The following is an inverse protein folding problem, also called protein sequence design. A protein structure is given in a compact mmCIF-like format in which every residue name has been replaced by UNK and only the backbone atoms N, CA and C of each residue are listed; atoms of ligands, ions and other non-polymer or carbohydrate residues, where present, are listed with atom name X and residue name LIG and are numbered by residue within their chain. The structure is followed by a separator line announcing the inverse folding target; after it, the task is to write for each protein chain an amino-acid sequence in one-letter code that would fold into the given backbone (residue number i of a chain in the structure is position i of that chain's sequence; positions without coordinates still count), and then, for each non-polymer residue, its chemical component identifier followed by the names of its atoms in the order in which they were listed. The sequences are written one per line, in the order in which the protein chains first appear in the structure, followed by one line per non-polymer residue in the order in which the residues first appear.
data_IF_156674369802
#
_entry.id   IF_156674369802
#
_cell.length_a   1.000
_cell.length_b   1.000
_cell.length_c   1.000
_cell.angle_alpha   90.00
_cell.angle_beta   90.00
_cell.angle_gamma   90.00
#
_symmetry.space_group_name_H-M   'P 1'
#
loop_
_entity.id
_entity.type
_entity.pdbx_description
1 polymer ?
#
# COMPACT_ATOMS: atom_id res chain seq x y z
N UNK A 1 6.40 6.34 9.97
CA UNK A 1 5.95 6.04 8.55
C UNK A 1 5.66 7.31 7.92
N UNK A 2 5.22 8.24 8.03
CA UNK A 2 4.82 9.84 7.08
C UNK A 2 6.02 10.82 6.82
N UNK A 3 6.94 10.25 7.66
CA UNK A 3 7.97 11.18 6.59
C UNK A 3 8.50 10.26 5.46
N UNK A 4 8.96 9.23 5.56
CA UNK A 4 9.24 8.24 4.64
C UNK A 4 8.32 8.39 3.56
N UNK A 5 7.09 8.41 3.89
CA UNK A 5 6.13 8.49 2.96
C UNK A 5 6.23 10.07 1.70
N UNK A 6 6.39 11.00 2.77
CA UNK A 6 6.89 12.30 2.39
C UNK A 6 7.71 12.15 1.17
N UNK A 7 9.34 11.35 2.02
CA UNK A 7 10.16 11.16 0.72
C UNK A 7 9.93 10.66 -0.65
N UNK A 8 9.40 9.37 -0.20
CA UNK A 8 8.35 8.66 -1.93
C UNK A 8 8.57 9.48 -2.88
N UNK A 9 7.46 10.40 -2.09
CA UNK A 9 6.42 11.44 -3.09
C UNK A 9 6.94 12.70 -3.35
N UNK A 10 7.75 12.81 -2.56
CA UNK A 10 8.91 14.45 -2.76
C UNK A 10 9.26 14.18 -4.19
N UNK A 11 9.77 15.39 -5.43
CA UNK A 11 10.44 15.65 -6.32
C UNK A 11 12.37 15.11 -6.01
N UNK A 12 12.38 14.72 -4.99
CA UNK A 12 13.83 14.25 -4.30
C UNK A 12 13.75 12.31 -5.50
N UNK A 13 12.58 12.26 -6.01
CA UNK A 13 12.92 10.57 -6.70
C UNK A 13 11.54 10.93 -7.61
N UNK A 14 12.18 10.76 -8.95
CA UNK A 14 11.41 11.05 -10.10
C UNK A 14 11.45 9.47 -10.39
N UNK A 15 10.03 8.98 -10.08
CA UNK A 15 9.58 7.40 -10.50
C UNK A 15 8.83 8.03 -12.08
N UNK A 16 8.97 7.28 -13.30
CA UNK A 16 8.26 7.39 -14.11
C UNK A 16 6.74 7.08 -14.32
N UNK A 17 6.17 8.23 -14.61
CA UNK A 17 4.49 8.50 -14.51
C UNK A 17 3.60 7.37 -14.52
N UNK A 18 4.40 6.27 -15.40
CA UNK A 18 3.46 4.97 -15.53
C UNK A 18 3.74 4.28 -14.03
N UNK A 19 4.59 4.68 -12.84
CA UNK A 19 5.02 3.49 -12.46
C UNK A 19 4.16 3.81 -11.44
N UNK A 20 3.68 2.19 -10.99
CA UNK A 20 2.49 1.45 -10.10
C UNK A 20 3.16 0.49 -9.19
N UNK A 21 2.80 0.76 -7.41
CA UNK A 21 3.35 0.32 -6.61
C UNK A 21 2.40 -0.96 -6.46
N UNK A 22 3.59 -1.85 -6.45
CA UNK A 22 3.05 -3.69 -6.01
C UNK A 22 2.95 -3.69 -4.77
N UNK A 23 4.09 -3.60 -4.19
CA UNK A 23 4.53 -4.18 -2.60
C UNK A 23 4.89 -3.00 -2.05
N UNK A 24 5.00 -2.58 -1.41
CA UNK A 24 5.18 -1.97 0.26
C UNK A 24 5.94 -3.09 1.48
N UNK A 25 7.42 -2.24 1.89
CA UNK A 25 7.44 -3.36 3.19
C UNK A 25 7.84 -2.22 4.29
N UNK A 26 7.41 -1.94 5.29
CA UNK A 26 7.36 -0.99 6.26
C UNK A 26 8.74 -2.18 7.81
N UNK A 27 9.53 -2.00 7.63
CA UNK A 27 10.33 -2.14 9.34
C UNK A 27 10.55 -1.33 10.28
N UNK A 28 10.54 -1.39 11.28
CA UNK A 28 10.60 -0.69 12.22
C UNK A 28 12.12 -0.66 12.62
N UNK A 29 13.05 0.05 12.29
CA UNK A 29 14.60 -0.28 11.85
C UNK A 29 15.05 1.07 11.77
N UNK A 30 15.15 1.86 12.66
CA UNK A 30 15.38 3.20 12.95
C UNK A 30 16.93 3.70 12.18
N UNK A 31 17.11 4.65 11.86
CA UNK A 31 18.28 5.04 11.21
C UNK A 31 18.98 6.05 11.44
N UNK A 32 20.13 6.93 11.98
CA UNK A 32 20.33 8.31 12.40
C UNK A 32 20.43 9.24 10.79
N UNK A 33 20.66 8.38 9.72
CA UNK A 33 21.13 9.09 8.30
C UNK A 33 20.24 8.66 7.50
N UNK A 34 18.95 9.64 7.45
CA UNK A 34 17.91 9.32 6.22
C UNK A 34 18.93 9.18 4.52
N UNK A 35 18.52 8.18 3.78
CA UNK A 35 18.75 8.20 2.86
C UNK A 35 17.36 7.66 1.91
N UNK A 36 17.87 7.62 0.62
CA UNK A 36 16.99 7.00 -0.55
C UNK A 36 17.91 6.40 -1.47
N UNK A 37 17.53 5.34 -1.49
CA UNK A 37 18.44 4.29 -2.70
C UNK A 37 17.41 3.65 -3.56
N UNK A 38 17.86 3.69 -4.67
CA UNK A 38 17.50 2.66 -5.68
C UNK A 38 17.81 1.57 -5.87
N UNK A 39 17.93 0.06 -5.33
CA UNK A 39 18.19 -1.01 -5.11
C UNK A 39 18.20 -1.70 -6.11
N UNK A 40 17.24 -1.14 -7.86
CA UNK A 40 17.38 -1.85 -8.70
C UNK A 40 16.24 -1.56 -9.78
N UNK A 41 16.58 -1.36 -11.09
CA UNK A 41 16.03 -0.89 -11.66
C UNK A 41 16.19 -1.69 -13.27
N UNK A 42 14.95 -2.13 -13.62
CA UNK A 42 14.74 -2.17 -15.17
C UNK A 42 13.67 -1.63 -15.95
N UNK A 43 13.55 -2.03 -17.02
CA UNK A 43 12.91 -1.19 -17.96
C UNK A 43 11.47 -1.48 -17.56
N UNK A 44 10.78 -2.53 -16.77
CA UNK A 44 9.75 -3.20 -16.38
C UNK A 44 9.37 -2.89 -14.72
N UNK A 45 10.36 -2.83 -13.54
CA UNK A 45 10.36 -3.07 -12.23
C UNK A 45 11.34 -2.13 -11.92
N UNK A 46 11.26 -1.62 -11.08
CA UNK A 46 11.28 -0.27 -9.79
C UNK A 46 11.51 -1.08 -8.48
N UNK A 47 12.67 -1.44 -7.56
CA UNK A 47 12.51 -1.21 -6.68
C UNK A 47 13.38 0.07 -5.95
N UNK A 48 12.89 0.44 -4.29
CA UNK A 48 13.67 1.93 -3.96
C UNK A 48 13.37 1.14 -2.20
N UNK A 49 14.74 1.42 -1.33
CA UNK A 49 14.63 1.50 -0.15
C UNK A 49 14.93 2.80 0.68
N UNK A 50 13.59 3.32 1.07
CA UNK A 50 13.69 4.54 1.55
C UNK A 50 14.09 4.66 3.07
N UNK A 51 14.94 5.06 3.96
CA UNK A 51 14.91 5.15 5.37
C UNK A 51 15.50 6.21 6.26
N UNK A 52 14.45 6.47 7.89
CA UNK A 52 14.97 7.34 8.34
C UNK A 52 14.78 7.49 10.09
N UNK A 53 14.77 8.03 10.58
CA UNK A 53 14.21 7.55 12.13
C UNK A 53 13.34 7.18 12.64
N UNK A 54 12.04 7.04 11.46
CA UNK A 54 11.05 6.83 11.43
C UNK A 54 10.96 5.38 11.14
N UNK A 55 12.07 4.41 10.77
CA UNK A 55 11.82 3.25 10.07
C UNK A 55 12.63 3.22 8.79
N UNK A 56 12.42 1.87 8.07
CA UNK A 56 12.92 1.87 6.77
C UNK A 56 11.61 1.30 5.59
N UNK A 57 11.60 1.48 4.57
CA UNK A 57 10.73 1.76 3.70
C UNK A 57 11.01 0.87 2.27
N UNK A 58 10.67 0.00 2.14
CA UNK A 58 11.15 -0.57 0.63
C UNK A 58 9.92 -0.91 -0.17
N UNK A 59 9.48 -0.12 -1.56
CA UNK A 59 8.74 -0.10 -1.80
C UNK A 59 9.25 -0.72 -3.40
N UNK A 60 8.61 -1.16 -3.98
CA UNK A 60 8.32 -2.44 -5.49
C UNK A 60 7.30 -1.94 -5.93
N UNK A 61 7.66 -1.46 -7.73
CA UNK A 61 7.29 -1.11 -8.87
C UNK A 61 7.06 -1.62 -9.75
N UNK A 62 5.85 -1.85 -10.93
CA UNK A 62 5.76 -2.08 -12.39
C UNK A 62 5.72 -1.24 -12.77
N UNK A 63 6.21 -0.48 -13.84
CA UNK A 63 6.46 0.47 -15.37
C UNK A 63 5.25 -0.64 -16.37
N UNK A 64 3.66 0.61 -16.15
CA UNK A 64 3.31 -0.08 -17.21
C UNK A 64 3.74 0.30 -18.27
N UNK A 65 3.60 -0.60 -19.55
CA UNK A 65 4.03 -0.44 -20.99
C UNK A 65 2.94 0.81 -21.27
N UNK A 66 3.47 2.04 -22.14
CA UNK A 66 2.88 3.00 -22.94
C UNK A 66 1.73 2.55 -23.73
N UNK A 67 0.59 2.38 -23.41
CA UNK A 67 -0.46 1.72 -24.44
C UNK A 67 -0.80 2.90 -25.25
N UNK A 68 -0.78 3.20 -26.77
CA UNK A 68 -1.45 4.00 -27.31
C UNK A 68 -2.32 3.47 -27.45
N UNK A 69 -2.97 4.69 -26.68
CA UNK A 69 -4.62 4.69 -26.81
C UNK A 69 -5.64 4.41 -28.49
N UNK A 70 -6.32 2.91 -28.18
CA UNK A 70 -7.00 3.07 -28.94
C UNK A 70 -7.77 1.46 -28.53
N UNK A 71 -7.39 1.48 -27.13
CA UNK A 71 -8.49 0.39 -26.28
C UNK A 71 -8.62 0.90 -25.05
N UNK A 72 -9.95 1.33 -24.95
CA UNK A 72 -10.85 1.32 -23.77
C UNK A 72 -11.14 0.03 -23.92
N UNK A 73 -10.92 -1.04 -22.65
CA UNK A 73 -11.35 -2.40 -22.89
C UNK A 73 -10.81 -2.86 -21.63
N UNK A 74 -11.47 -3.06 -20.68
CA UNK A 74 -11.59 -4.30 -19.66
C UNK A 74 -10.85 -4.89 -18.83
N UNK A 75 -10.48 -3.91 -17.33
CA UNK A 75 -9.98 -4.86 -16.24
C UNK A 75 -11.31 -5.48 -15.83
N UNK A 76 -11.22 -6.70 -16.85
CA UNK A 76 -12.27 -7.78 -16.33
C UNK A 76 -11.75 -8.87 -14.90
N UNK A 77 -12.58 -8.57 -13.72
CA UNK A 77 -13.15 -9.29 -12.74
C UNK A 77 -12.26 -10.72 -13.47
N UNK A 78 -11.64 -11.49 -12.24
CA UNK A 78 -11.59 -12.54 -11.83
C UNK A 78 -12.08 -12.90 -10.60
N UNK A 79 -13.30 -13.31 -10.48
CA UNK A 79 -14.21 -13.57 -9.51
C UNK A 79 -13.58 -15.05 -9.24
N UNK A 80 -12.54 -15.83 -7.89
CA UNK A 80 -12.88 -16.68 -7.43
C UNK A 80 -13.96 -16.78 -6.22
N UNK A 81 -15.14 -17.62 -6.46
CA UNK A 81 -16.51 -18.06 -5.56
C UNK A 81 -15.95 -18.61 -3.97
N UNK A 82 -16.35 -18.01 -3.04
CA UNK A 82 -16.10 -17.93 -1.84
C UNK A 82 -16.26 -19.10 -1.16
N UNK A 83 -15.73 -20.15 0.19
CA UNK A 83 -16.43 -20.80 1.10
C UNK A 83 -16.53 -19.74 2.17
N UNK A 84 -18.10 -19.86 2.73
CA UNK A 84 -18.85 -19.24 3.96
C UNK A 84 -18.26 -19.37 4.74
N UNK A 85 -17.24 -18.88 5.87
CA UNK A 85 -17.86 -19.10 7.43
C UNK A 85 -17.65 -17.83 8.05
N UNK A 86 -19.17 -17.24 8.60
CA UNK A 86 -18.81 -16.09 9.58
C UNK A 86 -18.39 -16.33 10.60
N UNK A 87 -16.94 -15.23 10.73
CA UNK A 87 -16.18 -14.65 11.64
C UNK A 87 -16.60 -13.47 11.18
N UNK A 88 -16.56 -12.75 12.84
CA UNK A 88 -16.57 -10.92 13.46
C UNK A 88 -15.50 -10.41 12.17
N UNK A 89 -15.58 -10.23 10.87
CA UNK A 89 -14.72 -9.28 10.30
C UNK A 89 -14.31 -7.87 10.62
N UNK A 90 -13.53 -7.51 10.68
CA UNK A 90 -13.03 -6.26 11.34
C UNK A 90 -13.36 -4.98 9.94
N UNK A 91 -13.94 -4.23 9.43
CA UNK A 91 -14.05 -3.09 8.75
C UNK A 91 -13.30 -2.07 8.36
N UNK A 92 -12.98 -1.39 7.71
CA UNK A 92 -12.04 -0.51 6.77
C UNK A 92 -12.58 0.15 5.78
N UNK A 93 -12.71 1.44 6.25
CA UNK A 93 -13.37 2.37 5.45
C UNK A 93 -12.69 3.73 4.72
N UNK A 94 -12.48 4.26 3.77
CA UNK A 94 -11.74 5.19 3.70
C UNK A 94 -12.57 6.34 3.25
N UNK A 95 -12.88 7.56 3.68
CA UNK A 95 -13.40 8.32 3.22
C UNK A 95 -13.09 9.50 2.27
N UNK A 96 -13.48 10.39 1.37
CA UNK A 96 -13.01 11.10 -0.10
C UNK A 96 -12.12 12.29 0.95
N UNK A 97 -12.35 12.56 2.28
CA UNK A 97 -11.70 13.59 3.36
C UNK A 97 -10.52 13.16 3.61
N UNK A 98 -10.44 11.81 4.36
CA UNK A 98 -9.69 11.03 5.24
C UNK A 98 -8.13 10.87 3.61
N UNK A 99 -8.82 10.92 2.52
CA UNK A 99 -7.71 10.61 1.33
C UNK A 99 -6.99 11.45 1.26
N UNK A 100 -7.99 13.15 0.93
CA UNK A 100 -7.73 13.91 0.72
C UNK A 100 -6.23 14.83 1.82
N UNK A 101 -6.53 14.19 3.27
CA UNK A 101 -6.34 14.89 4.41
C UNK A 101 -4.84 14.41 3.98
N UNK A 102 -4.48 12.62 4.07
CA UNK A 102 -3.69 12.30 3.92
C UNK A 102 -2.63 12.78 2.87
N UNK A 103 -2.93 12.61 1.79
CA UNK A 103 -2.15 13.22 0.54
C UNK A 103 -1.78 14.84 0.20
N UNK A 104 -2.23 15.56 0.97
CA UNK A 104 -1.60 16.55 1.70
C UNK A 104 -0.77 16.58 2.66
N UNK A 105 -0.89 15.96 3.75
CA UNK A 105 0.11 15.68 4.51
C UNK A 105 1.68 15.00 4.20
N UNK A 106 1.19 13.79 3.25
CA UNK A 106 2.40 13.57 2.57
C UNK A 106 3.09 14.05 1.08
N UNK A 107 2.11 15.19 0.81
CA UNK A 107 2.65 15.87 -0.38
C UNK A 107 2.26 15.29 -1.80
N UNK A 108 1.75 13.78 -1.71
CA UNK A 108 1.27 13.21 -3.18
C UNK A 108 0.22 13.82 -4.03
N UNK A 109 0.77 14.20 -5.13
CA UNK A 109 0.47 15.02 -5.62
C UNK A 109 -0.50 14.36 -7.25
N UNK A 110 -0.14 12.87 -6.93
CA UNK A 110 -0.93 12.06 -8.03
C UNK A 110 -2.65 12.11 -7.85
N UNK A 111 -3.14 12.49 -9.17
CA UNK A 111 -4.20 13.17 -9.82
C UNK A 111 -5.07 11.66 -9.08
N UNK A 112 -4.85 10.46 -9.19
CA UNK A 112 -5.89 9.17 -9.06
C UNK A 112 -5.99 9.12 -7.85
N UNK A 113 -5.45 9.71 -7.23
CA UNK A 113 -6.16 9.96 -4.96
C UNK A 113 -7.24 11.38 -5.05
N UNK A 114 -7.27 12.35 -6.01
CA UNK A 114 -7.00 13.48 -5.70
C UNK A 114 -8.79 13.85 -6.66
N UNK A 115 -8.81 12.89 -8.00
CA UNK A 115 -10.39 12.36 -8.79
C UNK A 115 -11.34 11.37 -8.74
N UNK A 116 -12.40 11.62 -8.74
CA UNK A 116 -12.95 10.35 -8.82
C UNK A 116 -12.62 9.52 -9.96
N UNK A 117 -12.10 8.42 -9.37
CA UNK A 117 -13.22 7.36 -8.75
C UNK A 117 -12.71 7.55 -7.16
N UNK A 118 -11.38 8.53 -7.12
CA UNK A 118 -10.79 8.63 -5.56
C UNK A 118 -10.11 7.10 -5.11
N UNK A 119 -8.65 6.99 -5.75
CA UNK A 119 -7.97 5.55 -5.01
C UNK A 119 -7.39 5.59 -4.16
N UNK A 120 -7.45 5.20 -3.02
CA UNK A 120 -6.79 5.05 -1.86
C UNK A 120 -5.40 4.93 -2.07
N UNK A 121 -4.79 5.76 -1.48
CA UNK A 121 -2.83 5.67 -1.57
C UNK A 121 -2.60 4.15 -0.81
N UNK A 122 -1.28 3.51 -1.64
CA UNK A 122 -1.20 2.45 -0.86
C UNK A 122 -0.45 2.67 0.07
N UNK A 123 0.27 3.64 0.52
CA UNK A 123 1.04 4.12 1.50
C UNK A 123 -0.01 4.45 2.73
N UNK A 124 -1.23 4.78 2.60
CA UNK A 124 -2.65 5.19 3.49
C UNK A 124 -2.89 3.49 4.33
N UNK A 125 -3.29 2.56 2.95
CA UNK A 125 -3.72 1.51 3.44
C UNK A 125 -2.26 0.72 3.98
N UNK A 126 -1.02 0.86 4.01
CA UNK A 126 -0.21 0.26 4.65
C UNK A 126 0.15 0.81 6.10
N UNK A 127 -0.22 2.26 6.51
CA UNK A 127 -0.10 2.89 7.58
C UNK A 127 -1.31 2.51 8.34
N UNK A 128 -2.59 2.13 7.88
CA UNK A 128 -4.17 2.05 8.48
C UNK A 128 -3.81 0.12 9.09
N UNK A 129 -3.15 -0.74 8.24
CA UNK A 129 -2.89 -2.44 8.35
C UNK A 129 -2.03 -2.19 9.37
N UNK A 130 -0.99 -1.19 9.97
CA UNK A 130 -0.16 -1.26 9.98
C UNK A 130 -0.44 -1.12 11.99
N UNK A 131 -1.00 0.24 12.10
CA UNK A 131 -2.08 0.52 13.02
C UNK A 131 -2.80 -0.79 13.53
N UNK A 132 -3.65 -1.09 12.51
CA UNK A 132 -4.51 -2.20 13.39
C UNK A 132 -3.73 -3.27 13.73
N UNK A 133 -2.51 -4.04 13.19
CA UNK A 133 -1.89 -5.49 13.56
C UNK A 133 -1.09 -4.94 14.93
N UNK A 134 -0.56 -3.49 15.37
CA UNK A 134 0.15 -3.27 16.46
C UNK A 134 -1.08 -3.08 17.99
N UNK A 135 -2.37 -2.83 17.34
CA UNK A 135 -3.28 -2.74 18.39
C UNK A 135 -3.29 -4.79 18.77
N UNK A 136 -3.10 -5.59 17.75
CA UNK A 136 -3.16 -6.91 18.44
C UNK A 136 -1.89 -7.59 18.79
N UNK A 137 -0.88 -7.21 18.30
CA UNK A 137 0.99 -7.70 18.77
C UNK A 137 1.73 -6.63 18.63
N UNK A 138 3.09 -6.62 18.99
CA UNK A 138 4.09 -5.71 18.68
C UNK A 138 4.47 -6.36 17.23
N UNK A 139 4.67 -5.25 16.51
CA UNK A 139 5.15 -5.64 14.91
C UNK A 139 6.52 -4.90 14.76
N UNK A 140 7.32 -5.63 14.02
CA UNK A 140 8.70 -5.74 13.70
C UNK A 140 8.86 -5.27 12.28
N UNK A 141 7.64 -5.90 11.44
CA UNK A 141 7.55 -5.53 9.97
C UNK A 141 6.39 -5.60 9.37
N UNK A 142 6.27 -4.95 8.32
CA UNK A 142 4.78 -5.46 7.63
C UNK A 142 5.25 -5.43 6.07
N UNK A 143 4.63 -6.69 5.45
CA UNK A 143 4.63 -6.28 3.85
C UNK A 143 3.24 -6.70 3.39
N UNK A 144 2.52 -5.44 2.43
CA UNK A 144 1.94 -5.29 1.52
C UNK A 144 1.77 -5.83 0.40
N UNK A 145 1.55 -6.51 -0.64
CA UNK A 145 0.96 -6.78 -1.74
C UNK A 145 -0.13 -6.08 -2.07
N UNK A 146 -0.42 -5.65 -3.31
CA UNK A 146 -1.44 -4.67 -3.26
C UNK A 146 -1.99 -5.45 -4.66
N UNK A 147 -3.16 -6.12 -5.19
CA UNK A 147 -4.05 -6.77 -5.88
C UNK A 147 -4.66 -6.13 -6.70
N UNK A 148 -5.78 -5.53 -6.38
CA UNK A 148 -6.68 -4.58 -7.43
C UNK A 148 -6.51 -2.96 -6.13
N UNK A 149 -6.77 -2.02 -6.86
CA UNK A 149 -6.88 -0.27 -6.16
C UNK A 149 -8.43 -1.01 -5.50
N UNK A 150 -8.15 -0.14 -3.95
CA UNK A 150 -9.24 0.65 -3.21
C UNK A 150 -9.82 1.91 -3.48
N UNK A 151 -11.07 2.00 -3.56
CA UNK A 151 -11.89 3.58 -3.85
C UNK A 151 -12.25 4.21 -2.43
N UNK A 152 -12.55 5.17 -2.71
CA UNK A 152 -12.99 6.27 -1.39
C UNK A 152 -14.43 5.03 -1.10
N UNK A 153 -14.68 5.11 0.12
CA UNK A 153 -16.09 4.12 0.59
C UNK A 153 -16.47 3.24 0.54
N UNK A 154 -15.64 2.29 -0.23
CA UNK A 154 -15.71 0.99 -0.59
C UNK A 154 -15.28 0.48 1.16
N UNK A 155 -16.39 -0.42 1.24
CA UNK A 155 -16.14 -1.63 2.95
C UNK A 155 -14.69 -2.61 2.59
N UNK A 156 -13.42 -2.36 3.61
CA UNK A 156 -12.70 -3.41 2.80
C UNK A 156 -12.73 -4.12 4.65
N UNK A 157 -13.56 -5.83 4.03
CA UNK A 157 -13.24 -6.79 5.05
C UNK A 157 -12.19 -6.81 5.38
N UNK A 158 -11.79 -7.25 6.51
CA UNK A 158 -10.05 -8.16 7.01
C UNK A 158 -10.65 -9.37 7.46
N UNK A 159 -9.92 -10.45 6.68
CA UNK A 159 -9.69 -11.71 7.47
C UNK A 159 -7.75 -11.67 8.26
N UNK A 160 -7.69 -12.55 9.62
CA UNK A 160 -6.56 -12.20 10.02
C UNK A 160 -6.43 -13.77 10.21
N UNK A 161 -5.39 -14.42 10.22
CA UNK A 161 -4.93 -15.52 10.12
C UNK A 161 -3.30 -15.49 10.83
N UNK A 162 -3.36 -15.53 12.16
CA UNK A 162 -1.44 -16.14 12.47
C UNK A 162 -1.02 -14.47 12.45
N UNK A 163 -0.18 -14.55 11.24
CA UNK A 163 1.11 -13.35 10.21
C UNK A 163 0.08 -13.01 9.35
N UNK A 164 -1.09 -13.48 9.13
CA UNK A 164 -1.40 -12.67 7.73
C UNK A 164 -2.76 -11.98 7.83
N UNK A 165 -2.89 -11.15 7.47
CA UNK A 165 -3.82 -10.36 6.53
C UNK A 165 -4.66 -9.96 5.75
N UNK A 166 -5.98 -10.46 5.06
CA UNK A 166 -5.65 -10.22 3.66
C UNK A 166 -7.32 -8.78 4.09
N UNK A 167 -7.07 -8.35 3.10
CA UNK A 167 -8.06 -7.28 2.65
C UNK A 167 -9.20 -7.30 1.25
N UNK A 168 -10.17 -8.04 1.67
CA UNK A 168 -11.72 -7.52 0.67
C UNK A 168 -12.31 -6.74 0.31
N UNK A 169 -12.79 -6.25 -0.88
CA UNK A 169 -13.89 -5.41 -1.30
C UNK A 169 -14.91 -6.68 -1.25
N UNK A 170 -15.89 -6.60 -1.38
CA UNK A 170 -16.91 -7.17 -1.32
C UNK A 170 -16.50 -9.27 -1.49
N UNK A 171 -16.34 -9.49 -2.36
CA UNK A 171 -15.65 -11.12 -2.76
C UNK A 171 -14.06 -11.07 -3.36
N UNK A 172 -13.82 -9.78 -3.93
CA UNK A 172 -12.60 -9.56 -4.48
C UNK A 172 -10.99 -9.02 -3.29
N UNK A 173 -10.28 -9.99 -3.60
CA UNK A 173 -8.92 -9.75 -2.53
C UNK A 173 -8.21 -8.61 -3.28
N UNK A 174 -8.50 -7.58 -1.97
CA UNK A 174 -7.61 -6.20 -3.17
C UNK A 174 -6.39 -5.99 -2.52
N UNK A 175 -6.03 -6.62 -1.25
CA UNK A 175 -4.27 -6.85 -0.85
C UNK A 175 -4.43 -8.38 -0.03
N UNK A 176 -2.66 -8.96 0.33
CA UNK A 176 -2.31 -9.42 1.42
C UNK A 176 -1.41 -9.02 1.89
N UNK A 177 -1.71 -9.16 3.72
CA UNK A 177 -0.58 -8.66 4.34
C UNK A 177 0.44 -9.68 5.11
N UNK A 178 1.64 -9.55 5.05
CA UNK A 178 2.43 -10.67 5.96
C UNK A 178 3.14 -9.69 6.72
N UNK A 179 3.09 -9.81 8.35
CA UNK A 179 3.93 -9.10 9.45
C UNK A 179 5.03 -10.57 10.43
N UNK A 180 5.90 -9.25 10.47
CA UNK A 180 6.86 -10.02 12.01
C UNK A 180 6.15 -9.25 12.91
N UNK A 181 6.44 -10.43 13.98
CA UNK A 181 6.28 -9.63 15.44
C UNK A 181 7.56 -9.30 16.04
N UNK A 182 7.99 -8.67 17.01
CA UNK A 182 9.05 -8.47 17.67
C UNK A 182 9.68 -9.42 18.01
N UNK A 183 10.95 -10.16 18.40
CA UNK A 183 11.13 -11.55 19.44
C UNK A 183 11.62 -11.03 20.36
N UNK A 184 10.50 -11.42 21.49
CA UNK A 184 10.78 -11.69 22.81
C UNK A 184 11.88 -11.96 22.78
N UNK A 185 13.17 -11.51 23.21
CA UNK A 185 14.13 -12.39 24.13
C UNK A 185 14.44 -12.17 25.51
#
# INVERSE_FOLDING_TARGET
MRTLFRMLTSDAIVFPSEAMITTLEYVNEVSEYPFVEICGSSTRRIKCKIQDRSGTLVVSMITLPKINNNSSEELNHICETPNHQNSSHDVMTFTVESILAFVDDVKDTNSIHRKAPYIVPGCLLLEKIWQYVNQLTLVQSINIRFLSPVRANEVVTLEHDEQHVIGKVEDTIVFKVIYKEESHE
#
